data_IF_380301503303
#
_entry.id   IF_380301503303
#
_cell.length_a   1.000
_cell.length_b   1.000
_cell.length_c   1.000
_cell.angle_alpha   90.00
_cell.angle_beta   90.00
_cell.angle_gamma   90.00
#
_symmetry.space_group_name_H-M   'P 1'
#
loop_
_entity.id
_entity.type
_entity.pdbx_description
1 polymer ?
#
# COMPACT_ATOMS: atom_id res chain seq x y z
N UNK A 1 18.28 9.76 -1.70
CA UNK A 1 16.98 10.08 -1.11
C UNK A 1 16.04 9.14 -1.83
N UNK A 2 15.18 9.99 -2.83
CA UNK A 2 13.99 9.31 -3.62
C UNK A 2 14.09 7.97 -3.71
N UNK A 3 15.11 6.87 -3.95
CA UNK A 3 15.37 5.39 -4.34
C UNK A 3 14.83 4.95 -3.07
N UNK A 4 15.33 5.38 -1.45
CA UNK A 4 15.23 5.07 -0.16
C UNK A 4 13.76 4.76 0.13
N UNK A 5 13.09 6.35 -0.37
CA UNK A 5 12.05 6.43 0.24
C UNK A 5 10.86 5.68 -0.49
N UNK A 6 11.02 4.84 -1.82
CA UNK A 6 10.53 4.33 -2.44
C UNK A 6 10.35 3.11 -1.93
N UNK A 7 11.56 2.03 -1.27
CA UNK A 7 11.90 0.86 -0.75
C UNK A 7 11.18 1.33 0.52
N UNK A 8 11.04 1.76 0.94
CA UNK A 8 10.42 1.94 2.64
C UNK A 8 9.04 1.83 2.39
N UNK A 9 8.46 2.74 1.32
CA UNK A 9 6.63 2.83 1.23
C UNK A 9 6.31 1.37 0.32
N UNK A 10 7.49 0.94 -0.33
CA UNK A 10 7.17 -0.05 -0.75
C UNK A 10 6.94 -1.56 0.23
N UNK A 11 7.90 -1.83 1.37
CA UNK A 11 8.19 -2.62 2.26
C UNK A 11 6.74 -2.81 3.17
N UNK A 12 6.54 -1.00 3.19
CA UNK A 12 5.16 -1.05 4.16
C UNK A 12 4.16 -1.46 3.73
N UNK A 13 3.96 -1.29 2.19
CA UNK A 13 3.06 -1.25 1.34
C UNK A 13 2.59 -3.14 1.18
N UNK A 14 3.68 -3.44 1.20
CA UNK A 14 3.51 -5.34 1.35
C UNK A 14 3.08 -5.54 2.66
N UNK A 15 3.80 -5.19 4.03
CA UNK A 15 3.07 -5.57 5.09
C UNK A 15 1.78 -5.15 5.54
N UNK A 16 1.25 -4.09 4.97
CA UNK A 16 -0.48 -3.87 4.90
C UNK A 16 -0.88 -4.63 4.06
N UNK A 17 -0.38 -4.76 3.14
CA UNK A 17 -0.96 -6.12 2.14
C UNK A 17 -1.41 -7.66 2.89
N UNK A 18 -0.39 -7.67 3.45
CA UNK A 18 -0.27 -9.36 3.97
C UNK A 18 -1.27 -8.89 5.39
N UNK A 19 -1.16 -7.80 5.83
CA UNK A 19 -2.23 -7.54 7.31
C UNK A 19 -3.83 -7.54 6.84
N UNK A 20 -4.07 -7.07 5.28
CA UNK A 20 -5.23 -7.14 5.03
C UNK A 20 -5.68 -8.60 4.58
N UNK A 21 -4.58 -9.21 3.96
CA UNK A 21 -4.88 -10.66 3.62
C UNK A 21 -5.47 -11.26 4.74
N UNK A 22 -4.39 -11.37 5.80
CA UNK A 22 -4.81 -11.91 6.62
C UNK A 22 -6.60 -11.73 7.55
N UNK A 23 -6.80 -11.08 7.37
CA UNK A 23 -8.05 -10.76 8.13
C UNK A 23 -9.34 -10.94 7.11
N UNK A 24 -8.89 -10.66 5.81
CA UNK A 24 -9.80 -11.38 4.66
C UNK A 24 -9.85 -12.92 4.63
N UNK A 25 -8.58 -13.85 5.12
CA UNK A 25 -9.01 -15.04 4.77
C UNK A 25 -9.19 -15.68 6.11
N UNK A 26 -8.63 -14.74 7.44
CA UNK A 26 -8.94 -15.67 8.95
C UNK A 26 -9.92 -15.30 9.59
N UNK A 27 -10.66 -13.88 9.27
CA UNK A 27 -11.41 -13.28 10.73
C UNK A 27 -12.63 -12.82 9.35
N UNK A 28 -12.24 -12.86 8.16
CA UNK A 28 -13.98 -12.25 7.61
C UNK A 28 -15.33 -12.99 8.27
N UNK A 29 -15.08 -14.39 8.52
CA UNK A 29 -16.53 -14.98 9.09
C UNK A 29 -16.85 -14.25 10.65
N UNK A 30 -15.81 -13.22 11.22
CA UNK A 30 -16.29 -12.40 12.14
C UNK A 30 -16.34 -11.12 12.27
N UNK A 31 -15.91 -10.95 10.68
CA UNK A 31 -16.11 -9.38 10.49
C UNK A 31 -17.32 -9.05 10.71
N UNK A 32 -17.54 -8.04 11.86
CA UNK A 32 -18.42 -7.78 12.24
C UNK A 32 -18.69 -6.19 10.96
N UNK A 33 -19.93 -5.32 11.18
CA UNK A 33 -19.88 -4.02 10.33
C UNK A 33 -18.92 -3.15 10.55
N UNK A 34 -18.38 -2.90 11.75
CA UNK A 34 -17.20 -2.44 12.48
C UNK A 34 -16.22 -2.71 11.64
N UNK A 35 -15.54 -4.18 11.85
CA UNK A 35 -14.73 -4.70 11.23
C UNK A 35 -14.31 -4.38 9.49
N UNK A 36 -15.42 -4.38 8.70
CA UNK A 36 -15.83 -3.91 7.38
C UNK A 36 -15.27 -2.38 7.24
N UNK A 37 -15.53 -1.41 8.37
CA UNK A 37 -14.89 -0.29 8.52
C UNK A 37 -13.79 -0.02 8.19
N UNK A 38 -13.01 -0.78 9.11
CA UNK A 38 -11.72 -0.36 9.71
C UNK A 38 -11.04 -1.59 8.21
N UNK A 39 -11.69 -2.77 7.70
CA UNK A 39 -11.13 -2.99 6.74
C UNK A 39 -10.82 -2.39 5.45
N UNK A 40 -11.79 -1.36 5.11
CA UNK A 40 -12.46 -0.80 3.88
C UNK A 40 -10.86 0.79 4.33
N UNK A 41 -11.03 1.35 5.55
CA UNK A 41 -10.05 2.14 5.75
C UNK A 41 -8.77 1.97 5.16
N UNK A 42 -8.01 0.72 5.94
CA UNK A 42 -6.35 -0.16 5.17
C UNK A 42 -6.96 0.00 3.96
N UNK A 43 -7.91 -0.79 3.02
CA UNK A 43 -7.50 -0.70 1.67
C UNK A 43 -7.41 0.80 1.18
N UNK A 44 -8.13 1.53 1.51
CA UNK A 44 -7.73 3.02 1.53
C UNK A 44 -7.03 3.58 1.23
N UNK A 45 -5.69 3.30 2.39
CA UNK A 45 -4.53 3.67 3.02
C UNK A 45 -3.41 3.08 2.29
N UNK A 46 -4.28 1.74 1.80
CA UNK A 46 -3.22 0.73 0.61
C UNK A 46 -2.97 1.18 -0.58
N UNK A 47 -4.11 1.72 -1.61
CA UNK A 47 -4.20 2.52 -2.75
C UNK A 47 -3.78 3.96 -2.83
N UNK A 48 -3.39 4.88 -1.69
CA UNK A 48 -3.29 5.82 -1.45
C UNK A 48 -1.47 5.57 -1.52
N UNK A 49 -1.08 4.88 -0.77
CA UNK A 49 0.35 4.39 -0.38
C UNK A 49 0.87 3.63 -2.12
N UNK A 50 -0.14 2.65 -2.85
CA UNK A 50 0.54 2.34 -3.57
C UNK A 50 0.43 3.81 -5.28
N UNK A 51 -1.00 4.75 -5.12
CA UNK A 51 -0.02 5.62 -5.99
C UNK A 51 0.47 6.55 -5.97
N UNK A 52 1.16 6.71 -4.36
CA UNK A 52 2.44 7.54 -4.01
C UNK A 52 3.64 6.94 -5.03
N UNK A 53 3.56 5.61 -4.64
CA UNK A 53 5.15 4.81 -4.90
C UNK A 53 4.78 4.67 -6.90
N UNK A 54 3.79 4.54 -7.32
CA UNK A 54 3.60 4.70 -8.78
C UNK A 54 3.94 5.74 -9.75
N UNK A 55 3.33 6.71 -9.07
CA UNK A 55 3.53 8.21 -9.95
C UNK A 55 4.83 8.67 -9.64
N UNK A 56 5.26 8.42 -7.86
CA UNK A 56 7.00 8.65 -7.80
C UNK A 56 8.30 7.47 -8.78
N UNK A 57 7.79 6.09 -8.68
CA UNK A 57 8.09 5.63 -9.73
C UNK A 57 8.77 5.83 -11.50
N UNK A 58 7.42 6.62 -11.29
CA UNK A 58 7.09 7.25 -13.06
C UNK A 58 8.45 8.95 -13.35
N UNK A 59 8.55 9.47 -12.04
CA UNK A 59 9.11 10.34 -12.22
C UNK A 59 10.67 10.07 -11.49
N UNK A 60 11.12 9.05 -11.08
CA UNK A 60 12.15 7.95 -11.30
C UNK A 60 12.85 7.53 -12.65
N UNK A 61 11.60 7.36 -13.32
CA UNK A 61 12.37 6.56 -14.61
C UNK A 61 12.49 8.06 -15.62
N UNK A 62 11.90 9.04 -15.37
CA UNK A 62 11.92 10.20 -16.32
C UNK A 62 13.52 11.27 -15.67
N UNK A 63 13.87 11.35 -15.02
CA UNK A 63 14.83 11.56 -14.51
C UNK A 63 15.95 11.01 -15.11
N UNK A 64 16.02 9.77 -15.28
CA UNK A 64 16.94 8.68 -15.92
C UNK A 64 17.10 9.17 -17.31
N UNK A 65 15.92 9.73 -18.32
CA UNK A 65 16.36 9.83 -19.58
C UNK A 65 16.94 11.04 -20.15
N UNK A 66 16.91 11.72 -19.21
CA UNK A 66 17.59 13.42 -19.32
C UNK A 66 18.98 13.70 -18.71
N UNK A 67 19.51 12.32 -18.44
CA UNK A 67 20.68 12.17 -18.10
C UNK A 67 21.57 11.38 -18.87
#
# INVERSE_FOLDING_TARGET
MRKIIFYISLAVSILLFLHVLQILVSDFHRLTEYGFGFLTGKVVWLLVFVTIAVFMRRKIKMQRQEM
#
